data_IF_586142098319
#
_entry.id   IF_586142098319
#
_cell.length_a   1.000
_cell.length_b   1.000
_cell.length_c   1.000
_cell.angle_alpha   90.00
_cell.angle_beta   90.00
_cell.angle_gamma   90.00
#
_symmetry.space_group_name_H-M   'P 1'
#
loop_
_entity.id
_entity.type
_entity.pdbx_description
1 polymer ?
#
# COMPACT_ATOMS: atom_id res chain seq x y z
N UNK A 1 -3.58 -8.66 -6.84
CA UNK A 1 -4.29 -9.64 -5.87
C UNK A 1 -3.84 -11.18 -5.92
N UNK A 2 -3.68 -12.09 -7.07
CA UNK A 2 -3.34 -13.61 -6.85
C UNK A 2 -1.94 -14.07 -7.07
N UNK A 3 -1.29 -13.18 -7.40
CA UNK A 3 0.64 -12.45 -7.49
C UNK A 3 0.66 -12.68 -6.07
N UNK A 4 0.11 -11.44 -5.37
CA UNK A 4 0.14 -11.17 -3.70
C UNK A 4 -0.07 -12.40 -3.10
N UNK A 5 -0.92 -13.03 -3.26
CA UNK A 5 -1.57 -14.31 -2.53
C UNK A 5 -0.54 -15.67 -2.47
N UNK A 6 0.04 -15.63 -3.20
CA UNK A 6 1.29 -16.81 -3.42
C UNK A 6 2.33 -16.43 -2.68
N UNK A 7 2.93 -15.18 -2.45
CA UNK A 7 4.09 -14.60 -1.82
C UNK A 7 3.66 -14.37 -0.29
N UNK A 8 2.51 -13.99 -0.19
CA UNK A 8 2.32 -13.91 1.23
C UNK A 8 2.13 -15.31 2.11
N UNK A 9 1.18 -16.11 1.51
CA UNK A 9 0.96 -17.39 1.74
C UNK A 9 2.18 -18.84 1.72
N UNK A 10 3.34 -18.20 0.98
CA UNK A 10 4.83 -18.74 1.12
C UNK A 10 5.18 -18.23 2.24
N UNK A 11 5.54 -16.89 2.61
CA UNK A 11 6.01 -16.27 3.57
C UNK A 11 6.24 -16.60 5.12
N UNK A 12 6.76 -16.96 5.87
CA UNK A 12 6.74 -17.41 7.04
C UNK A 12 6.29 -16.00 8.50
N UNK A 13 6.59 -15.62 7.88
CA UNK A 13 6.82 -13.60 8.38
C UNK A 13 5.79 -12.73 7.45
N UNK A 14 4.80 -11.47 7.97
CA UNK A 14 4.64 -10.84 7.83
C UNK A 14 5.13 -9.94 6.49
N UNK A 15 4.57 -10.04 5.54
CA UNK A 15 5.01 -9.26 4.22
C UNK A 15 4.43 -7.56 4.05
N UNK A 16 5.17 -6.41 4.16
CA UNK A 16 4.72 -5.60 4.21
C UNK A 16 5.44 -5.03 2.33
N UNK A 17 4.19 -4.41 1.44
CA UNK A 17 4.70 -3.77 0.53
C UNK A 17 4.85 -2.32 0.32
N UNK A 18 5.85 -2.24 -0.45
CA UNK A 18 6.32 -0.86 -0.29
C UNK A 18 5.25 0.25 -1.94
N UNK A 19 5.54 1.27 -1.47
CA UNK A 19 4.62 1.60 -2.26
C UNK A 19 4.95 2.66 -3.53
N UNK A 20 6.03 2.24 -4.04
CA UNK A 20 6.29 2.71 -5.78
C UNK A 20 6.71 3.91 -6.03
N UNK A 21 6.75 4.04 -7.04
CA UNK A 21 7.16 5.62 -7.85
C UNK A 21 6.15 6.56 -7.16
N UNK A 22 6.39 7.93 -7.26
CA UNK A 22 5.12 8.37 -7.38
C UNK A 22 3.54 8.37 -8.17
N UNK A 23 2.83 8.28 -7.74
CA UNK A 23 1.73 8.71 -8.60
C UNK A 23 0.72 9.99 -8.44
N UNK A 24 0.61 10.68 -9.17
CA UNK A 24 -0.30 11.84 -9.47
C UNK A 24 -1.82 11.66 -9.10
N UNK A 25 -2.55 10.66 -9.32
CA UNK A 25 -3.62 9.98 -8.94
C UNK A 25 -3.83 9.33 -7.72
N UNK A 26 -4.16 9.61 -6.90
CA UNK A 26 -4.69 9.40 -5.20
C UNK A 26 -5.37 7.90 -5.38
N UNK A 27 -6.44 7.84 -6.22
CA UNK A 27 -7.32 7.11 -6.54
C UNK A 27 -6.48 5.39 -6.78
N UNK A 28 -5.54 5.27 -8.15
CA UNK A 28 -4.75 4.02 -8.07
C UNK A 28 -4.00 4.16 -6.70
N UNK A 29 -3.30 5.24 -5.97
CA UNK A 29 -2.18 4.53 -5.08
C UNK A 29 -3.46 3.94 -3.84
N UNK A 30 -4.43 4.34 -3.74
CA UNK A 30 -5.08 3.94 -2.28
C UNK A 30 -6.03 2.37 -2.62
N UNK A 31 -6.16 2.21 -4.50
CA UNK A 31 -6.43 1.14 -5.37
C UNK A 31 -5.39 0.00 -4.90
N UNK A 32 -4.19 0.70 -5.26
CA UNK A 32 -3.35 -0.71 -5.09
C UNK A 32 -2.76 -1.12 -3.47
N UNK A 33 -3.15 -0.36 -2.64
CA UNK A 33 -2.75 -0.67 -0.90
C UNK A 33 -3.84 -1.55 -0.71
N UNK A 34 -5.25 -1.37 -1.33
CA UNK A 34 -6.35 -2.46 -1.16
C UNK A 34 -5.99 -3.79 -2.13
N UNK A 35 -5.17 -3.23 -2.85
CA UNK A 35 -5.66 -4.76 -3.82
C UNK A 35 -4.29 -5.78 -3.00
N UNK A 36 -3.19 -4.63 -2.44
CA UNK A 36 -2.12 -5.65 -1.53
C UNK A 36 -2.42 -5.97 -0.06
N UNK A 37 -3.43 -5.54 -0.04
CA UNK A 37 -3.91 -6.19 1.69
C UNK A 37 -4.67 -7.28 1.50
N UNK A 38 -5.42 -6.90 0.19
CA UNK A 38 -6.52 -8.31 -0.20
C UNK A 38 -5.73 -9.71 -0.49
N UNK A 39 -4.44 -8.90 -1.21
CA UNK A 39 -3.07 -9.94 -1.05
C UNK A 39 -2.96 -10.52 0.01
N UNK A 40 -3.20 -10.43 1.36
CA UNK A 40 -2.70 -11.07 2.00
C UNK A 40 -1.62 -10.55 2.74
N UNK A 41 -1.09 -9.13 2.16
CA UNK A 41 -0.15 -7.91 3.08
C UNK A 41 -0.45 -7.89 4.35
N UNK A 42 0.39 -7.89 5.53
CA UNK A 42 0.21 -6.98 6.38
C UNK A 42 0.38 -5.72 6.99
N UNK A 43 0.81 -5.29 5.59
CA UNK A 43 0.70 -3.54 5.84
C UNK A 43 1.42 -3.01 4.26
N UNK A 44 1.84 -1.58 4.49
CA UNK A 44 2.77 -0.97 3.46
C UNK A 44 3.46 -0.19 3.95
N UNK A 45 4.76 0.07 3.44
CA UNK A 45 5.78 0.91 3.58
C UNK A 45 5.96 2.28 2.70
N UNK A 46 4.96 3.46 2.89
CA UNK A 46 4.61 4.79 1.99
C UNK A 46 5.53 5.16 2.20
N UNK A 47 6.49 5.94 1.13
CA UNK A 47 7.11 7.11 0.95
C UNK A 47 6.49 8.02 0.30
N UNK A 48 7.51 8.28 -1.13
CA UNK A 48 7.16 9.70 -1.85
C UNK A 48 5.79 9.71 -2.26
N UNK A 49 4.48 8.76 -2.04
CA UNK A 49 3.18 9.08 -2.22
C UNK A 49 2.47 9.66 -1.14
N UNK A 50 3.37 9.76 0.13
CA UNK A 50 2.78 10.35 1.32
C UNK A 50 3.47 12.10 1.35
N UNK A 51 4.58 11.94 1.17
CA UNK A 51 5.68 13.19 1.42
C UNK A 51 5.64 13.64 0.23
N UNK A 52 5.49 13.87 -0.64
CA UNK A 52 5.07 14.25 -2.19
C UNK A 52 3.60 14.27 -2.04
N UNK A 53 2.22 14.06 -1.48
CA UNK A 53 1.26 14.36 -1.59
C UNK A 53 0.92 16.16 -1.72
N UNK A 54 -0.39 16.48 -2.25
CA UNK A 54 -0.28 17.95 -1.98
C UNK A 54 -0.54 18.24 -0.61
N UNK A 55 -1.20 17.18 -0.07
CA UNK A 55 -1.42 17.16 1.82
C UNK A 55 -0.94 15.90 2.26
N UNK A 56 0.26 15.42 2.56
CA UNK A 56 0.68 14.36 3.23
C UNK A 56 0.06 14.19 4.58
N UNK A 57 -0.33 14.90 5.64
CA UNK A 57 -1.25 14.35 6.53
C UNK A 57 -2.74 13.54 6.18
N UNK A 58 -3.57 14.28 5.29
CA UNK A 58 -4.67 13.85 5.22
C UNK A 58 -4.16 12.55 4.01
N UNK A 59 -3.46 12.19 3.12
CA UNK A 59 -2.96 11.21 2.34
C UNK A 59 -2.19 9.66 3.34
N UNK A 60 -1.49 10.32 4.15
CA UNK A 60 -1.56 9.21 5.23
C UNK A 60 -2.56 8.79 5.91
N UNK A 61 -3.51 9.62 6.36
CA UNK A 61 -4.59 9.17 7.32
C UNK A 61 -5.55 8.32 6.37
N UNK A 62 -5.58 8.46 5.16
CA UNK A 62 -6.60 7.50 4.28
C UNK A 62 -5.61 6.35 4.13
N UNK A 63 -4.78 6.37 3.93
CA UNK A 63 -3.63 5.01 4.27
C UNK A 63 -3.58 4.60 5.67
N UNK A 64 -3.87 5.11 6.56
CA UNK A 64 -3.85 4.64 7.51
C UNK A 64 -5.41 3.81 7.50
N UNK A 65 -6.11 4.70 7.34
CA UNK A 65 -7.61 4.32 7.11
C UNK A 65 -8.49 2.74 6.65
N UNK A 66 -7.19 2.47 6.23
CA UNK A 66 -7.60 1.23 4.84
C UNK A 66 -6.52 -0.01 5.52
N UNK A 67 -5.81 0.23 6.65
CA UNK A 67 -4.52 -0.95 7.11
C UNK A 67 -5.27 -1.53 8.19
#
# INVERSE_FOLDING_TARGET
VAAMAEITAASPVPVVVVGGPRDSDESRILAYVDDALRGGAAGVAMGRNVFQAPDPGAMADKLSDLI
#
